data_IF_762373522042
#
_entry.id   IF_762373522042
#
_cell.length_a   1.000
_cell.length_b   1.000
_cell.length_c   1.000
_cell.angle_alpha   90.00
_cell.angle_beta   90.00
_cell.angle_gamma   90.00
#
_symmetry.space_group_name_H-M   'P 1'
#
loop_
_entity.id
_entity.type
_entity.pdbx_description
1 polymer ?
#
# COMPACT_ATOMS: atom_id res chain seq x y z
N UNK A 1 1.13 -26.75 24.80
CA UNK A 1 0.56 -25.76 25.49
C UNK A 1 0.85 -24.80 24.41
N UNK A 2 0.54 -24.33 23.62
CA UNK A 2 1.24 -23.10 22.67
C UNK A 2 0.94 -21.79 23.33
N UNK A 3 2.34 -21.23 23.45
CA UNK A 3 2.46 -20.35 24.17
C UNK A 3 1.65 -19.32 23.09
N UNK A 4 0.51 -18.35 23.84
CA UNK A 4 -0.61 -17.49 23.17
C UNK A 4 0.15 -16.30 22.28
N UNK A 5 1.37 -15.55 22.92
CA UNK A 5 2.09 -14.63 22.42
C UNK A 5 2.76 -15.14 20.88
N UNK A 6 3.35 -16.55 20.85
CA UNK A 6 4.08 -16.64 19.38
C UNK A 6 3.44 -16.53 18.03
N UNK A 7 1.98 -16.71 18.71
CA UNK A 7 0.81 -16.42 17.25
C UNK A 7 0.46 -15.16 17.11
N UNK A 8 0.71 -14.33 18.00
CA UNK A 8 0.19 -13.30 17.60
C UNK A 8 1.31 -12.20 16.85
N UNK A 9 2.18 -12.28 16.88
CA UNK A 9 3.85 -11.77 16.32
C UNK A 9 2.93 -11.50 14.80
N UNK A 10 2.51 -12.58 13.88
CA UNK A 10 2.16 -12.72 12.42
C UNK A 10 1.27 -10.93 12.30
N UNK A 11 -0.03 -11.52 12.78
CA UNK A 11 -0.76 -10.58 12.67
C UNK A 11 -0.50 -9.28 12.56
N UNK A 12 0.22 -9.17 13.53
CA UNK A 12 0.45 -7.45 14.50
C UNK A 12 1.50 -7.21 13.26
N UNK A 13 2.24 -7.71 12.97
CA UNK A 13 2.82 -7.21 11.60
C UNK A 13 2.16 -7.01 10.84
N UNK A 14 1.32 -7.79 10.18
CA UNK A 14 0.72 -7.85 8.63
C UNK A 14 -0.67 -6.35 9.10
N UNK A 15 -0.88 -5.82 10.24
CA UNK A 15 -1.38 -4.81 10.83
C UNK A 15 -0.53 -3.33 10.57
N UNK A 16 0.76 -3.42 11.26
CA UNK A 16 1.50 -2.51 10.65
C UNK A 16 2.02 -2.23 9.37
N UNK A 17 2.04 -2.96 8.50
CA UNK A 17 2.48 -3.56 7.43
C UNK A 17 1.08 -2.62 6.46
N UNK A 18 -0.25 -2.89 7.04
CA UNK A 18 -1.47 -2.47 6.46
C UNK A 18 -1.36 -1.12 6.55
N UNK A 19 -1.13 -0.60 7.83
CA UNK A 19 -1.33 0.96 8.32
C UNK A 19 -0.09 2.00 7.68
N UNK A 20 0.75 1.06 7.19
CA UNK A 20 2.07 1.98 6.51
C UNK A 20 1.38 2.24 5.13
N UNK A 21 0.86 0.89 4.73
CA UNK A 21 0.25 1.32 3.70
C UNK A 21 -0.99 2.23 3.13
N UNK A 22 -2.08 2.05 4.30
CA UNK A 22 -2.87 3.04 4.25
C UNK A 22 -2.36 4.63 4.52
N UNK A 23 -1.56 4.46 4.93
CA UNK A 23 -0.66 6.18 5.17
C UNK A 23 0.10 6.82 3.98
N UNK A 24 0.66 5.46 3.23
CA UNK A 24 1.31 6.11 1.95
C UNK A 24 0.13 6.11 0.94
N UNK A 25 -0.94 5.88 1.09
CA UNK A 25 -2.36 5.82 0.06
C UNK A 25 -2.72 7.42 0.10
N UNK A 26 -2.97 7.74 2.17
CA UNK A 26 -3.12 9.19 2.35
C UNK A 26 -2.57 10.17 1.87
N UNK A 27 -0.72 9.91 1.89
CA UNK A 27 0.33 10.58 1.52
C UNK A 27 0.43 11.31 -0.10
N UNK A 28 -0.31 10.15 -0.99
CA UNK A 28 -0.34 9.92 -2.53
C UNK A 28 -2.01 11.20 -2.85
N UNK A 29 -3.04 10.93 -1.60
CA UNK A 29 -3.76 11.84 -1.65
C UNK A 29 -3.94 13.44 -1.70
N UNK A 30 -2.81 13.84 -0.38
CA UNK A 30 -2.37 14.72 0.33
C UNK A 30 -1.26 15.84 -1.34
N UNK A 31 -0.19 14.52 -2.18
CA UNK A 31 0.36 15.31 -3.09
C UNK A 31 -0.60 15.83 -4.30
N UNK A 32 -1.79 15.06 -4.52
CA UNK A 32 -2.29 15.23 -5.83
C UNK A 32 -3.09 16.65 -5.52
N UNK A 33 -3.73 16.90 -3.82
CA UNK A 33 -4.11 18.21 -3.73
C UNK A 33 -3.38 19.25 -3.73
N UNK A 34 -1.81 18.88 -3.74
CA UNK A 34 -0.81 19.90 -3.75
C UNK A 34 -0.05 19.98 -5.00
N UNK A 35 -0.32 19.45 -5.84
CA UNK A 35 -0.18 19.16 -7.45
C UNK A 35 -1.47 20.78 -8.22
N UNK A 36 -2.61 20.17 -8.11
CA UNK A 36 -3.48 20.95 -7.63
C UNK A 36 -3.71 22.57 -7.96
N UNK A 37 -2.88 22.55 -6.62
CA UNK A 37 -3.07 23.87 -6.02
C UNK A 37 -1.96 25.03 -7.11
N UNK A 38 -0.61 23.99 -7.12
CA UNK A 38 -0.08 24.72 -7.76
C UNK A 38 0.16 24.85 -9.25
N UNK A 39 -0.56 23.90 -9.67
CA UNK A 39 -0.83 23.85 -10.85
C UNK A 39 -2.09 25.37 -11.11
N UNK A 40 -2.89 25.54 -10.64
CA UNK A 40 -4.02 26.39 -10.58
C UNK A 40 -3.58 27.19 -10.39
N UNK A 41 -2.68 28.07 -9.55
CA UNK A 41 -1.65 29.19 -9.34
C UNK A 41 -0.64 29.64 -10.47
N UNK A 42 -0.31 28.72 -11.36
CA UNK A 42 0.37 28.67 -12.45
C UNK A 42 -0.40 28.56 -13.80
N UNK A 43 -1.81 28.92 -13.64
CA UNK A 43 -2.93 28.70 -14.73
C UNK A 43 -2.64 27.45 -15.70
N UNK A 44 -1.63 26.43 -14.71
CA UNK A 44 -1.59 25.10 -15.80
C UNK A 44 -2.98 23.79 -15.53
N UNK A 45 -2.72 23.13 -16.18
CA UNK A 45 -3.41 21.81 -16.29
C UNK A 45 -2.67 20.57 -15.57
N UNK A 46 -3.06 19.68 -15.29
CA UNK A 46 -2.97 18.16 -15.07
C UNK A 46 -1.66 18.02 -16.34
N UNK A 47 -2.68 18.16 -17.60
CA UNK A 47 -1.98 17.54 -19.07
C UNK A 47 -1.09 18.24 -19.49
N UNK A 48 -0.72 19.59 -18.57
CA UNK A 48 0.92 20.18 -19.09
C UNK A 48 1.80 19.54 -17.74
N UNK A 49 1.19 18.54 -17.19
CA UNK A 49 2.42 18.01 -16.36
C UNK A 49 2.89 16.70 -17.22
N UNK A 50 2.48 16.04 -17.88
CA UNK A 50 2.55 15.04 -18.77
C UNK A 50 2.26 13.68 -17.94
N UNK A 51 1.06 14.06 -17.23
CA UNK A 51 0.59 13.00 -16.35
C UNK A 51 -0.53 12.89 -16.19
N UNK A 52 -1.92 11.86 -15.56
CA UNK A 52 -3.02 12.14 -15.45
C UNK A 52 -3.68 11.92 -14.28
N UNK A 53 -4.10 12.91 -13.62
CA UNK A 53 -4.68 12.95 -12.53
C UNK A 53 -5.33 11.76 -12.17
N UNK A 54 -5.99 10.70 -13.30
CA UNK A 54 -7.05 9.92 -12.86
C UNK A 54 -5.77 8.97 -12.52
N UNK A 55 -4.78 8.35 -13.45
CA UNK A 55 -4.03 7.32 -12.12
C UNK A 55 -3.05 7.82 -11.36
N UNK A 56 -3.49 9.04 -10.74
CA UNK A 56 -2.70 9.11 -9.26
C UNK A 56 -3.87 8.85 -8.01
N UNK A 57 -5.58 8.89 -8.53
CA UNK A 57 -6.45 8.04 -7.76
C UNK A 57 -6.36 6.71 -8.29
N UNK A 58 -6.00 6.38 -9.28
CA UNK A 58 -5.97 4.67 -9.36
C UNK A 58 -4.42 4.24 -8.26
N UNK A 59 -3.54 4.56 -8.57
CA UNK A 59 -2.34 4.68 -7.16
C UNK A 59 -2.95 4.61 -5.84
N UNK A 60 -4.04 5.71 -5.37
CA UNK A 60 -4.28 5.89 -4.22
C UNK A 60 -5.31 4.86 -3.91
N UNK A 61 -6.39 4.23 -4.50
CA UNK A 61 -7.20 3.50 -4.49
C UNK A 61 -6.54 1.95 -4.49
N UNK A 62 -5.70 1.24 -5.45
CA UNK A 62 -5.23 0.40 -5.16
C UNK A 62 -3.93 0.29 -4.30
N UNK A 63 -3.29 1.18 -3.86
CA UNK A 63 -3.09 1.13 -2.42
C UNK A 63 -3.41 0.63 -1.06
N UNK A 64 -4.75 1.77 -1.21
CA UNK A 64 -5.85 2.10 0.13
C UNK A 64 -6.28 0.28 0.32
N UNK A 65 -6.67 -0.03 -0.78
CA UNK A 65 -7.48 -1.23 -0.76
C UNK A 65 -6.52 -2.21 -0.38
N UNK A 66 -5.33 -2.95 -1.16
CA UNK A 66 -4.50 -3.59 -0.34
C UNK A 66 -3.59 -3.46 1.05
N UNK A 67 -3.72 -2.26 1.57
CA UNK A 67 -3.59 -1.55 2.83
C UNK A 67 -4.34 -2.46 3.70
N UNK A 68 -5.43 -2.18 3.36
CA UNK A 68 -7.05 -2.57 3.70
C UNK A 68 -7.01 -4.01 3.94
N UNK A 69 -7.03 -4.92 2.80
CA UNK A 69 -6.62 -6.41 2.98
C UNK A 69 -5.74 -6.54 3.89
N UNK A 70 -4.50 -6.17 4.33
CA UNK A 70 -3.38 -6.38 4.82
C UNK A 70 -4.51 -6.28 6.68
N UNK A 71 -4.71 -5.20 6.77
CA UNK A 71 -5.58 -4.62 8.00
C UNK A 71 -6.33 -6.32 8.34
N UNK A 72 -7.44 -5.84 7.24
CA UNK A 72 -8.68 -7.06 7.86
C UNK A 72 -8.45 -8.50 8.09
N UNK A 73 -7.53 -8.86 6.85
CA UNK A 73 -6.85 -10.54 7.38
C UNK A 73 -6.00 -10.57 8.67
N UNK A 74 -5.19 -9.19 8.87
CA UNK A 74 -4.97 -9.86 10.13
C UNK A 74 -6.08 -9.83 11.01
N UNK A 75 -6.93 -9.24 11.17
CA UNK A 75 -7.92 -8.97 12.77
C UNK A 75 -8.44 -10.83 11.97
N UNK A 76 -8.50 -11.00 11.34
CA UNK A 76 -9.95 -12.40 11.26
C UNK A 76 -8.54 -13.18 11.19
N UNK A 77 -7.26 -12.99 11.32
CA UNK A 77 -6.54 -14.10 11.82
C UNK A 77 -5.83 -13.62 13.41
N UNK A 78 -5.91 -12.85 14.13
CA UNK A 78 -6.45 -12.36 15.42
C UNK A 78 -7.38 -13.15 15.82
N UNK A 79 -8.57 -13.08 15.21
CA UNK A 79 -9.50 -14.32 16.17
C UNK A 79 -9.66 -15.32 15.75
N UNK A 80 -8.76 -15.94 14.90
CA UNK A 80 -8.55 -17.33 14.82
C UNK A 80 -8.76 -17.60 14.09
N UNK A 81 -9.02 -17.03 12.69
CA UNK A 81 -9.10 -17.68 11.46
C UNK A 81 -8.37 -17.60 10.36
N UNK A 82 -7.84 -18.92 9.89
CA UNK A 82 -6.82 -18.78 9.07
C UNK A 82 -6.83 -18.14 7.55
N UNK A 83 -8.15 -17.60 7.10
CA UNK A 83 -8.56 -17.54 6.13
C UNK A 83 -7.99 -16.12 6.29
N UNK A 84 -7.97 -15.43 7.30
CA UNK A 84 -7.70 -13.97 7.72
C UNK A 84 -5.93 -14.05 7.09
N UNK A 85 -4.90 -15.13 7.10
CA UNK A 85 -3.65 -14.60 6.85
C UNK A 85 -3.31 -14.76 5.83
N UNK A 86 -4.54 -15.75 5.04
CA UNK A 86 -4.25 -15.68 3.60
C UNK A 86 -4.84 -14.31 2.82
N UNK A 87 -5.89 -13.43 2.95
CA UNK A 87 -6.29 -12.12 2.63
C UNK A 87 -5.49 -11.19 2.77
N UNK A 88 -4.63 -11.26 4.05
CA UNK A 88 -3.49 -10.03 4.62
C UNK A 88 -2.21 -10.75 3.19
N UNK A 89 -1.81 -12.00 3.25
CA UNK A 89 -0.56 -12.57 2.22
C UNK A 89 -0.94 -11.97 0.64
N UNK A 90 -2.37 -11.54 0.23
CA UNK A 90 -2.65 -11.24 -1.23
C UNK A 90 -2.74 -10.01 -1.21
N UNK A 91 -3.12 -9.25 -0.22
CA UNK A 91 -2.77 -7.79 -0.31
C UNK A 91 -1.40 -7.01 -0.21
N UNK A 92 -0.07 -8.13 0.57
CA UNK A 92 0.68 -7.69 0.73
C UNK A 92 1.19 -8.35 -0.92
N UNK A 93 0.87 -9.02 -1.83
CA UNK A 93 1.86 -9.52 -2.86
C UNK A 93 1.26 -8.30 -3.72
N UNK A 94 0.04 -8.23 -4.10
CA UNK A 94 -0.40 -7.35 -4.87
C UNK A 94 0.04 -5.89 -4.66
N UNK A 95 0.34 -5.42 -3.63
CA UNK A 95 1.10 -3.95 -2.80
C UNK A 95 2.71 -4.18 -3.74
N UNK A 96 3.23 -5.34 -3.66
CA UNK A 96 4.57 -5.37 -4.27
C UNK A 96 4.43 -5.77 -5.30
N UNK A 97 3.74 -6.31 -6.15
CA UNK A 97 3.13 -6.53 -7.39
C UNK A 97 3.01 -5.13 -8.38
N UNK A 98 2.23 -4.21 -7.69
CA UNK A 98 1.56 -2.93 -7.94
C UNK A 98 2.77 -1.89 -8.03
N UNK A 99 4.15 -2.29 -7.10
CA UNK A 99 5.14 -1.46 -6.87
C UNK A 99 6.18 -1.58 -8.71
N UNK A 100 5.80 -2.55 -8.90
CA UNK A 100 6.38 -3.07 -10.50
C UNK A 100 5.67 -2.66 -11.53
N UNK A 101 4.52 -2.59 -11.90
CA UNK A 101 3.84 -1.75 -12.88
C UNK A 101 3.60 -0.70 -12.54
N UNK A 102 4.46 0.22 -13.75
CA UNK A 102 4.42 1.57 -13.91
C UNK A 102 3.35 2.04 -14.66
N UNK A 103 2.91 3.35 -13.74
CA UNK A 103 1.65 3.96 -14.65
C UNK A 103 2.53 5.45 -15.48
N UNK A 104 3.45 5.83 -15.13
CA UNK A 104 4.17 6.65 -16.21
C UNK A 104 4.70 7.63 -14.98
N UNK A 105 5.33 8.99 -15.67
CA UNK A 105 5.78 9.65 -15.27
C UNK A 105 5.45 11.52 -15.10
N UNK A 106 5.79 11.78 -13.82
CA UNK A 106 5.50 13.12 -14.09
C UNK A 106 6.83 13.81 -13.88
N UNK A 107 6.66 14.83 -14.79
CA UNK A 107 7.98 16.09 -15.22
C UNK A 107 7.50 17.69 -14.64
N UNK A 108 8.53 17.67 -13.87
CA UNK A 108 8.55 19.06 -13.07
C UNK A 108 10.18 19.76 -13.81
N UNK A 109 9.98 20.92 -14.56
CA UNK A 109 11.10 20.94 -15.21
C UNK A 109 12.21 19.77 -15.60
N UNK A 110 12.91 19.67 -14.94
CA UNK A 110 14.03 18.76 -15.20
C UNK A 110 14.08 16.97 -14.52
N UNK A 111 13.43 16.95 -13.32
CA UNK A 111 13.08 16.48 -12.81
C UNK A 111 12.09 15.12 -13.53
N UNK A 112 12.60 14.30 -13.43
CA UNK A 112 11.29 12.97 -14.00
C UNK A 112 10.97 12.32 -12.74
N UNK A 113 10.09 11.96 -12.28
CA UNK A 113 9.33 11.30 -11.27
C UNK A 113 8.45 9.98 -11.72
N UNK A 114 9.21 9.16 -11.42
CA UNK A 114 8.31 7.93 -11.56
C UNK A 114 7.07 7.37 -11.17
N UNK A 115 6.20 7.12 -11.63
CA UNK A 115 4.87 6.90 -10.69
C UNK A 115 4.43 5.04 -10.70
N UNK A 116 4.45 4.48 -9.89
CA UNK A 116 4.06 2.73 -10.27
C UNK A 116 2.39 3.01 -9.27
N UNK A 117 2.04 1.51 -9.39
CA UNK A 117 0.50 1.39 -9.38
C UNK A 117 0.27 1.67 -8.05
N UNK A 118 1.47 1.23 -7.07
CA UNK A 118 1.75 1.35 -5.23
C UNK A 118 2.47 2.10 -5.20
N UNK A 119 1.85 2.62 -3.94
CA UNK A 119 2.53 4.08 -3.26
C UNK A 119 3.80 3.64 -2.26
N UNK A 120 4.09 2.32 -2.04
CA UNK A 120 4.85 2.06 -0.92
C UNK A 120 6.03 2.91 -0.42
N UNK A 121 6.28 3.19 0.50
CA UNK A 121 7.39 4.14 1.39
C UNK A 121 8.70 3.15 0.96
N UNK A 122 9.24 2.77 0.30
CA UNK A 122 10.69 1.91 0.47
C UNK A 122 10.43 0.38 0.06
N UNK A 123 9.60 -0.31 -0.73
CA UNK A 123 9.21 -1.71 -0.47
C UNK A 123 8.81 -2.47 0.50
N UNK A 124 9.30 -1.24 1.99
CA UNK A 124 8.83 -2.19 3.05
C UNK A 124 7.56 -2.97 3.40
N UNK A 125 6.53 -1.92 3.17
CA UNK A 125 5.22 -1.83 3.90
C UNK A 125 4.05 -3.43 3.52
N UNK A 126 4.42 -3.08 2.13
CA UNK A 126 4.06 -4.67 1.41
C UNK A 126 4.89 -5.62 2.01
N UNK A 127 6.15 -5.65 1.76
CA UNK A 127 6.97 -6.62 2.41
C UNK A 127 6.77 -7.01 4.18
N UNK A 128 6.16 -6.21 4.55
CA UNK A 128 5.85 -6.36 6.18
C UNK A 128 4.69 -7.13 6.31
N UNK A 129 3.70 -7.15 5.78
CA UNK A 129 2.14 -7.91 5.19
C UNK A 129 2.37 -9.27 5.16
N UNK A 130 3.28 -9.35 3.99
CA UNK A 130 3.81 -10.66 3.79
C UNK A 130 4.72 -11.73 4.72
N UNK A 131 5.23 -10.75 4.79
CA UNK A 131 6.37 -11.50 5.99
C UNK A 131 5.56 -11.70 7.71
N UNK A 132 4.34 -11.20 8.19
CA UNK A 132 3.21 -10.92 8.77
C UNK A 132 2.66 -12.61 8.98
N UNK A 133 1.91 -12.39 7.71
CA UNK A 133 1.18 -13.35 7.03
C UNK A 133 1.36 -14.78 6.95
N UNK A 134 2.97 -14.88 6.58
CA UNK A 134 3.10 -16.03 6.04
C UNK A 134 3.59 -16.49 8.06
N UNK A 135 4.13 -15.89 8.81
CA UNK A 135 4.48 -16.10 10.22
C UNK A 135 3.34 -16.96 10.64
N UNK A 136 1.89 -15.92 10.55
CA UNK A 136 0.41 -16.33 10.65
C UNK A 136 0.33 -17.70 10.56
N UNK A 137 -0.09 -17.95 8.91
CA UNK A 137 0.22 -19.04 8.28
C UNK A 137 0.99 -20.02 8.91
N UNK A 138 2.31 -20.44 9.39
CA UNK A 138 3.34 -21.19 9.74
C UNK A 138 3.04 -21.45 11.16
N UNK A 139 2.65 -20.30 11.86
CA UNK A 139 2.42 -20.75 13.06
C UNK A 139 0.78 -21.60 14.07
N UNK A 140 0.17 -20.88 12.79
CA UNK A 140 -1.25 -21.70 13.09
C UNK A 140 -0.93 -23.12 12.63
N UNK A 141 -0.45 -24.06 13.03
CA UNK A 141 -0.83 -25.68 13.21
C UNK A 141 -1.34 -26.26 14.34
#
# INVERSE_FOLDING_TARGET
MVVKGKLLIGPILAIIGGLIMAYASYMVFIYIAHIEANLAIAALTWEDTGFSRELMYVRFMCTLLWGLMGIIGAIFALIGKKFGSVIALLGGILGIAGMFIPLGTITINTLVIPVSLSASFLFSDPIIIIVGSLIGLLLKK
#
